data_IF_631402546225
#
_entry.id   IF_631402546225
#
_cell.length_a   1.000
_cell.length_b   1.000
_cell.length_c   1.000
_cell.angle_alpha   90.00
_cell.angle_beta   90.00
_cell.angle_gamma   90.00
#
_symmetry.space_group_name_H-M   'P 1'
#
loop_
_entity.id
_entity.type
_entity.pdbx_description
1 polymer ?
#
# COMPACT_ATOMS: atom_id res chain seq x y z
N UNK A 1 21.19 -8.03 -3.93
CA UNK A 1 21.32 -6.55 -3.38
C UNK A 1 20.54 -6.15 -4.12
N UNK A 2 19.31 -5.35 -3.33
CA UNK A 2 18.45 -4.17 -3.34
C UNK A 2 18.49 -3.13 -4.07
N UNK A 3 18.39 -2.27 -5.16
CA UNK A 3 18.80 -1.46 -5.59
C UNK A 3 18.32 -0.17 -4.89
N UNK A 4 18.90 0.76 -4.58
CA UNK A 4 18.32 2.30 -3.92
C UNK A 4 16.81 2.47 -4.74
N UNK A 5 16.65 2.72 -5.95
CA UNK A 5 15.52 2.59 -6.77
C UNK A 5 14.37 1.48 -6.49
N UNK A 6 14.92 0.17 -6.29
CA UNK A 6 13.69 -0.35 -5.29
C UNK A 6 13.00 -0.01 -4.33
N UNK A 7 14.00 -0.02 -3.14
CA UNK A 7 14.19 0.29 -1.65
C UNK A 7 13.17 2.16 -1.68
N UNK A 8 13.50 3.20 -2.77
CA UNK A 8 12.16 3.83 -3.04
C UNK A 8 11.06 3.81 -3.62
N UNK A 9 10.81 2.70 -4.40
CA UNK A 9 9.67 2.40 -4.69
C UNK A 9 8.60 1.70 -3.75
N UNK A 10 9.90 1.05 -2.82
CA UNK A 10 9.08 -0.15 -1.52
C UNK A 10 8.43 1.24 -0.47
N UNK A 11 9.22 2.22 -0.52
CA UNK A 11 8.78 2.86 0.35
C UNK A 11 7.64 3.76 -0.04
N UNK A 12 7.49 3.99 -1.18
CA UNK A 12 6.46 5.08 -2.01
C UNK A 12 5.32 4.24 -1.59
N UNK A 13 5.46 2.76 -2.07
CA UNK A 13 4.30 2.22 -2.00
C UNK A 13 3.63 1.99 -0.67
N UNK A 14 4.89 1.50 0.04
CA UNK A 14 4.00 1.60 1.97
C UNK A 14 3.40 2.84 2.40
N UNK A 15 3.41 4.38 1.65
CA UNK A 15 3.43 5.42 1.62
C UNK A 15 1.67 5.55 1.15
N UNK A 16 1.62 4.97 0.12
CA UNK A 16 0.35 4.87 -0.96
C UNK A 16 -0.40 3.96 -0.09
N UNK A 17 -0.10 3.04 0.51
CA UNK A 17 -0.81 2.03 1.22
C UNK A 17 -1.73 2.47 2.10
N UNK A 18 -0.63 3.25 3.19
CA UNK A 18 -1.19 3.63 4.33
C UNK A 18 -2.25 4.80 4.04
N UNK A 19 -2.00 5.44 3.09
CA UNK A 19 -3.02 6.91 2.89
C UNK A 19 -4.78 6.70 2.37
N UNK A 20 -3.99 4.99 1.61
CA UNK A 20 -5.35 4.85 1.16
C UNK A 20 -6.47 4.10 1.81
N UNK A 21 -5.65 3.91 2.90
CA UNK A 21 -6.14 2.99 4.07
C UNK A 21 -6.94 4.44 4.77
N UNK A 22 -6.42 5.43 4.78
CA UNK A 22 -7.23 6.38 5.75
C UNK A 22 -8.27 7.21 4.90
N UNK A 23 -8.52 6.84 3.83
CA UNK A 23 -8.99 7.51 3.02
C UNK A 23 -10.45 6.38 2.56
N UNK A 24 -9.99 4.90 2.60
CA UNK A 24 -11.09 4.12 2.84
C UNK A 24 -12.07 3.88 4.21
N UNK A 25 -11.49 4.77 5.00
CA UNK A 25 -11.83 4.43 6.36
C UNK A 25 -12.56 5.93 6.51
N UNK A 26 -12.79 6.94 5.83
CA UNK A 26 -13.39 8.22 5.44
C UNK A 26 -14.70 7.75 5.33
N UNK A 27 -15.41 8.97 5.51
CA UNK A 27 -17.21 8.12 5.03
C UNK A 27 -17.54 8.10 3.63
N UNK A 28 -16.84 8.42 2.92
CA UNK A 28 -16.62 8.43 1.30
C UNK A 28 -15.69 7.65 0.82
N UNK A 29 -15.62 6.04 1.13
CA UNK A 29 -14.59 5.66 0.38
C UNK A 29 -14.97 5.32 -1.08
N UNK A 30 -14.23 5.68 -1.99
CA UNK A 30 -14.64 5.32 -3.49
C UNK A 30 -14.08 3.62 -3.77
N UNK A 31 -14.59 3.28 -4.78
CA UNK A 31 -14.58 2.03 -5.66
C UNK A 31 -12.83 1.75 -5.62
N UNK A 32 -12.68 3.06 -6.39
CA UNK A 32 -11.35 3.03 -6.75
C UNK A 32 -10.07 2.88 -5.52
N UNK A 33 -10.70 3.06 -4.65
CA UNK A 33 -9.69 3.22 -3.49
C UNK A 33 -9.51 1.83 -3.06
N UNK A 34 -10.79 1.23 -2.73
CA UNK A 34 -10.46 -0.99 -3.26
C UNK A 34 -9.56 -0.99 -4.10
N UNK A 35 -10.07 -0.60 -4.87
CA UNK A 35 -8.98 -1.02 -6.50
C UNK A 35 -7.45 -1.15 -6.44
N UNK A 36 -7.27 -0.02 -5.76
CA UNK A 36 -5.63 1.01 -5.48
C UNK A 36 -5.11 0.15 -3.71
N UNK A 37 -5.61 -0.71 -3.44
CA UNK A 37 -5.53 -0.47 -2.00
C UNK A 37 -4.81 -2.41 -2.50
N UNK A 38 -6.06 -2.93 -3.43
CA UNK A 38 -5.78 -4.19 -3.54
C UNK A 38 -4.51 -4.21 -4.40
N UNK A 39 -4.19 -3.27 -5.61
CA UNK A 39 -2.69 -3.26 -5.99
C UNK A 39 -1.91 -2.97 -5.68
N UNK A 40 -1.33 -2.39 -4.61
CA UNK A 40 -0.40 -1.89 -3.80
C UNK A 40 -0.63 -2.83 -2.85
N UNK A 41 -1.59 -3.43 -2.43
CA UNK A 41 -0.48 -5.00 -1.63
C UNK A 41 -0.51 -6.05 -2.26
N UNK A 42 -0.57 -6.10 -3.63
CA UNK A 42 -0.09 -7.36 -4.51
C UNK A 42 1.24 -6.96 -4.74
N UNK A 43 1.58 -5.54 -5.22
CA UNK A 43 3.31 -5.31 -5.53
C UNK A 43 3.98 -5.01 -4.25
N UNK A 44 3.46 -4.97 -2.96
CA UNK A 44 3.95 -4.97 -1.96
C UNK A 44 4.52 -6.45 -1.45
N UNK A 45 3.61 -7.46 -1.77
CA UNK A 45 3.70 -9.01 -1.44
C UNK A 45 4.68 -9.29 -2.42
N UNK A 46 4.43 -9.02 -3.60
CA UNK A 46 6.22 -9.56 -4.53
C UNK A 46 7.08 -8.93 -4.11
N UNK A 47 7.48 -8.09 -3.37
CA UNK A 47 8.75 -7.61 -2.62
C UNK A 47 9.07 -8.15 -1.51
N UNK A 48 7.62 -8.95 -1.16
CA UNK A 48 8.22 -9.93 0.04
C UNK A 48 7.49 -9.07 1.22
N UNK A 49 6.83 -8.13 1.13
CA UNK A 49 6.47 -7.12 2.31
C UNK A 49 5.28 -7.88 3.19
N UNK A 50 5.07 -7.57 4.09
CA UNK A 50 3.93 -8.31 4.76
C UNK A 50 3.02 -7.35 5.21
N UNK A 51 1.93 -6.94 4.26
CA UNK A 51 0.75 -5.86 4.54
C UNK A 51 0.27 -5.74 5.60
N UNK A 52 0.26 -6.93 6.28
CA UNK A 52 -0.86 -7.41 7.36
C UNK A 52 -0.01 -6.50 8.69
N UNK A 53 0.87 -5.92 8.49
CA UNK A 53 1.97 -5.20 9.45
C UNK A 53 1.80 -4.06 9.47
N UNK A 54 0.83 -3.35 7.93
CA UNK A 54 0.21 -1.96 7.79
C UNK A 54 -0.86 -1.64 7.88
N UNK A 55 -1.44 -2.96 8.30
CA UNK A 55 -2.79 -2.40 8.40
C UNK A 55 -3.60 -1.58 9.70
N UNK A 56 -3.80 -1.04 8.91
CA UNK A 56 -4.82 0.21 9.88
C UNK A 56 -6.02 -0.07 10.54
N UNK A 57 -6.41 -0.57 11.87
CA UNK A 57 -7.43 -1.38 12.49
C UNK A 57 -8.41 0.06 13.12
#
# INVERSE_FOLDING_TARGET
>A
MIDMNEKEMIDKLIDKYTDLQRIKQSDNPEKEVDYQLRVAKAKLESFGIITSDLEIN
#
